data_IF_169868169182
#
_entry.id   IF_169868169182
#
_cell.length_a   1.000
_cell.length_b   1.000
_cell.length_c   1.000
_cell.angle_alpha   90.00
_cell.angle_beta   90.00
_cell.angle_gamma   90.00
#
_symmetry.space_group_name_H-M   'P 1'
#
loop_
_entity.id
_entity.type
_entity.pdbx_description
1 polymer ?
#
# COMPACT_ATOMS: atom_id res chain seq x y z
N UNK A 1 20.78 13.80 -5.87
CA UNK A 1 19.58 13.70 -4.89
C UNK A 1 19.20 11.45 -4.77
N UNK A 2 19.43 11.47 -5.65
CA UNK A 2 19.05 10.09 -6.19
C UNK A 2 19.33 8.60 -4.98
N UNK A 3 20.98 8.99 -4.93
CA UNK A 3 21.97 7.95 -3.94
C UNK A 3 21.39 8.11 -2.51
N UNK A 4 21.02 9.26 -2.02
CA UNK A 4 20.51 9.45 -0.61
C UNK A 4 19.33 9.11 -0.13
N UNK A 5 18.71 9.22 -1.14
CA UNK A 5 16.59 8.76 -1.01
C UNK A 5 16.86 7.28 -1.14
N UNK A 6 17.80 6.68 -2.18
CA UNK A 6 17.78 5.14 -1.62
C UNK A 6 18.23 4.53 -0.53
N UNK A 7 19.68 5.56 0.20
CA UNK A 7 20.20 4.84 1.31
C UNK A 7 18.93 5.34 2.37
N UNK A 8 18.54 6.56 2.23
CA UNK A 8 17.04 6.58 3.29
C UNK A 8 16.49 5.49 3.45
N UNK A 9 15.95 5.44 2.28
CA UNK A 9 14.66 4.53 2.02
C UNK A 9 14.93 2.70 2.07
N UNK A 10 16.37 2.31 1.80
CA UNK A 10 16.63 0.90 2.45
C UNK A 10 17.38 0.95 4.10
N UNK A 11 17.51 2.54 4.83
CA UNK A 11 17.60 2.26 5.84
C UNK A 11 16.34 2.09 6.52
N UNK A 12 15.29 3.24 6.44
CA UNK A 12 13.79 2.76 6.72
C UNK A 12 13.63 1.44 6.82
N UNK A 13 13.33 0.58 5.62
CA UNK A 13 12.80 -0.83 5.56
C UNK A 13 13.94 -1.61 6.38
N UNK A 14 14.58 -1.45 6.64
CA UNK A 14 16.08 -1.96 7.80
C UNK A 14 15.22 -2.05 8.76
N UNK A 15 15.01 -0.64 9.58
CA UNK A 15 14.61 -0.39 10.96
C UNK A 15 13.29 -1.18 10.78
N UNK A 16 12.29 -0.82 10.35
CA UNK A 16 10.97 -0.85 10.22
C UNK A 16 11.16 -2.91 10.28
N UNK A 17 11.45 -3.65 9.73
CA UNK A 17 11.89 -4.83 9.72
C UNK A 17 12.45 -5.11 11.19
N UNK A 18 13.52 -4.60 11.53
CA UNK A 18 13.88 -4.54 13.03
C UNK A 18 12.92 -4.23 14.18
N UNK A 19 12.09 -3.18 13.94
CA UNK A 19 10.97 -3.21 15.02
C UNK A 19 10.35 -4.34 14.71
N UNK A 20 9.95 -4.81 13.92
CA UNK A 20 8.67 -6.03 13.70
C UNK A 20 9.34 -7.03 14.41
N UNK A 21 10.38 -7.66 14.04
CA UNK A 21 11.17 -8.96 14.60
C UNK A 21 11.56 -8.49 16.22
N UNK A 22 11.51 -7.11 16.78
CA UNK A 22 11.22 -6.88 18.18
C UNK A 22 10.14 -6.95 18.69
N UNK A 23 9.31 -6.20 18.23
CA UNK A 23 8.08 -6.45 18.90
C UNK A 23 7.60 -8.39 18.35
N UNK A 24 7.60 -8.58 17.54
CA UNK A 24 7.56 -9.96 17.28
C UNK A 24 7.95 -11.17 18.54
N UNK A 25 9.24 -10.70 18.66
CA UNK A 25 10.00 -11.79 20.01
C UNK A 25 9.94 -11.08 21.08
N UNK A 26 9.63 -10.21 21.79
CA UNK A 26 9.55 -9.39 22.98
C UNK A 26 7.76 -9.35 23.05
N UNK A 27 7.18 -9.60 22.45
CA UNK A 27 5.37 -9.30 22.62
C UNK A 27 5.30 -11.11 22.86
N UNK A 28 3.83 -11.21 22.74
CA UNK A 28 3.46 -12.94 23.09
C UNK A 28 3.55 -13.67 21.45
N UNK A 29 5.21 -13.77 21.30
CA UNK A 29 5.02 -15.13 20.11
C UNK A 29 4.48 -16.05 19.83
N UNK A 30 4.05 -17.07 21.09
CA UNK A 30 2.89 -17.91 20.51
C UNK A 30 2.10 -17.39 20.06
N UNK A 31 1.59 -16.58 20.78
CA UNK A 31 0.23 -15.83 20.61
C UNK A 31 -0.03 -15.27 18.84
N UNK A 32 1.01 -14.40 18.33
CA UNK A 32 1.03 -14.16 16.87
C UNK A 32 1.50 -14.99 15.90
N UNK A 33 2.41 -15.71 16.41
CA UNK A 33 2.15 -17.42 15.59
C UNK A 33 1.10 -17.63 15.36
N UNK A 34 -0.16 -18.37 16.25
CA UNK A 34 -1.47 -18.80 16.36
C UNK A 34 -2.06 -17.85 15.54
N UNK A 35 -2.54 -16.45 15.55
CA UNK A 35 -3.29 -15.63 15.00
C UNK A 35 -2.66 -15.33 13.29
N UNK A 36 -1.27 -15.57 13.47
CA UNK A 36 -0.78 -15.44 11.67
C UNK A 36 -1.04 -16.46 11.31
N UNK A 37 -1.50 -17.80 11.26
CA UNK A 37 -1.67 -19.44 10.69
C UNK A 37 -3.37 -19.04 10.75
N UNK A 38 -4.15 -19.10 11.89
CA UNK A 38 -5.28 -18.88 12.03
C UNK A 38 -6.26 -17.84 10.47
N UNK A 39 -5.33 -16.72 10.67
CA UNK A 39 -6.16 -15.77 10.43
C UNK A 39 -5.94 -15.69 8.48
N UNK A 40 -4.38 -16.12 8.18
CA UNK A 40 -4.01 -16.54 6.80
C UNK A 40 -5.06 -17.68 6.32
N UNK A 41 -5.53 -19.13 7.35
CA UNK A 41 -6.84 -19.44 6.90
C UNK A 41 -8.16 -18.96 6.82
N UNK A 42 -8.31 -18.55 7.40
CA UNK A 42 -9.10 -17.60 7.32
C UNK A 42 -9.99 -16.86 6.65
N UNK A 43 -8.25 -15.79 6.48
CA UNK A 43 -8.48 -15.03 5.01
C UNK A 43 -8.43 -15.50 3.55
N UNK A 44 -7.95 -17.04 3.46
CA UNK A 44 -7.91 -17.97 2.05
C UNK A 44 -9.17 -18.43 1.68
N UNK A 45 -10.12 -18.90 3.09
CA UNK A 45 -11.16 -19.67 2.83
C UNK A 45 -12.25 -18.59 3.14
N UNK A 46 -12.52 -17.19 3.28
CA UNK A 46 -13.43 -16.62 3.50
C UNK A 46 -12.98 -15.39 2.59
N UNK A 47 -12.23 -15.58 1.91
CA UNK A 47 -11.77 -14.33 0.65
C UNK A 47 -12.86 -13.88 0.29
N UNK A 48 -13.84 -14.76 -0.57
CA UNK A 48 -15.06 -14.20 -1.39
C UNK A 48 -15.51 -13.71 -0.87
N UNK A 49 -16.12 -13.99 0.10
CA UNK A 49 -17.25 -13.19 1.18
C UNK A 49 -16.44 -12.18 1.97
N UNK A 50 -15.30 -11.76 2.21
CA UNK A 50 -14.84 -10.75 2.98
C UNK A 50 -14.57 -9.32 1.68
N UNK A 51 -14.64 -9.87 0.73
CA UNK A 51 -14.53 -8.85 -0.54
C UNK A 51 -15.40 -8.88 -1.14
N UNK A 52 -16.83 -9.10 -1.14
CA UNK A 52 -18.11 -8.99 -1.56
C UNK A 52 -19.03 -8.29 -0.16
N UNK A 53 -18.84 -8.17 0.92
CA UNK A 53 -19.38 -7.89 2.08
C UNK A 53 -19.34 -6.73 2.39
N UNK A 54 -20.95 -5.79 2.25
CA UNK A 54 -21.40 -4.65 2.39
C UNK A 54 -21.76 -4.36 3.65
N UNK A 55 -22.20 -5.50 4.24
CA UNK A 55 -22.90 -5.22 5.55
C UNK A 55 -24.23 -4.03 5.55
N UNK A 56 -25.16 -4.16 4.79
CA UNK A 56 -26.04 -3.04 4.49
C UNK A 56 -26.91 -3.06 5.59
N UNK A 57 -27.39 -3.98 6.71
CA UNK A 57 -28.61 -3.91 7.62
C UNK A 57 -27.38 -3.77 9.02
N UNK A 58 -26.57 -3.74 9.30
CA UNK A 58 -25.78 -4.21 10.44
C UNK A 58 -24.14 -4.11 9.93
N UNK A 59 -23.28 -3.25 10.43
CA UNK A 59 -22.33 -2.79 10.76
C UNK A 59 -21.69 -2.03 9.64
N UNK A 60 -22.87 -1.25 8.87
CA UNK A 60 -22.66 -0.44 7.75
C UNK A 60 -21.68 0.84 8.17
N UNK A 61 -21.51 1.38 9.27
CA UNK A 61 -20.65 2.08 9.95
C UNK A 61 -18.70 1.77 10.02
N UNK A 62 -18.35 0.24 10.11
CA UNK A 62 -17.51 -0.22 10.32
C UNK A 62 -17.19 -0.67 8.82
N UNK A 63 -17.83 -0.77 7.97
CA UNK A 63 -18.04 -1.18 6.07
C UNK A 63 -17.44 0.51 5.65
N UNK A 64 -18.01 0.99 5.95
CA UNK A 64 -17.86 2.88 5.59
C UNK A 64 -16.30 3.31 5.54
N UNK A 65 -16.09 3.01 7.25
CA UNK A 65 -15.27 3.57 7.91
C UNK A 65 -13.72 2.81 7.29
N UNK A 66 -13.80 1.65 7.03
CA UNK A 66 -12.35 0.70 6.75
C UNK A 66 -12.72 0.01 5.19
N UNK A 67 -13.78 -0.86 4.85
CA UNK A 67 -13.83 -1.22 3.21
C UNK A 67 -14.00 -0.44 2.63
N UNK A 68 -14.89 0.86 2.30
CA UNK A 68 -14.87 1.63 1.49
C UNK A 68 -13.79 2.50 0.96
N UNK A 69 -13.97 3.17 2.59
CA UNK A 69 -12.30 4.02 2.64
C UNK A 69 -11.08 3.29 1.56
N UNK A 70 -10.82 1.97 1.98
CA UNK A 70 -9.47 1.31 1.52
C UNK A 70 -9.85 0.93 0.33
N UNK A 71 -11.28 0.38 -0.31
CA UNK A 71 -11.14 0.18 -2.02
C UNK A 71 -10.90 1.81 -2.53
N UNK A 72 -11.40 2.68 -1.95
CA UNK A 72 -11.27 4.06 -2.25
C UNK A 72 -9.93 4.65 -2.64
N UNK A 73 -9.44 3.80 -1.42
CA UNK A 73 -7.30 4.32 -1.37
C UNK A 73 -6.78 3.87 -2.25
N UNK A 74 -6.92 2.48 -2.52
CA UNK A 74 -6.46 1.92 -3.17
C UNK A 74 -6.66 2.02 -5.03
N UNK A 75 -7.94 2.29 -5.30
CA UNK A 75 -8.47 2.89 -6.54
C UNK A 75 -7.91 4.27 -7.03
N UNK A 76 -7.82 5.69 -5.94
CA UNK A 76 -7.28 6.72 -6.42
C UNK A 76 -5.65 6.61 -6.27
N UNK A 77 -5.64 5.66 -5.88
CA UNK A 77 -3.84 5.49 -5.84
C UNK A 77 -2.91 4.63 -6.94
N UNK A 78 -4.01 3.62 -7.39
CA UNK A 78 -3.63 2.65 -8.71
C UNK A 78 -2.85 3.07 -9.39
N UNK A 79 -3.32 3.93 -10.35
CA UNK A 79 -3.05 5.11 -11.63
C UNK A 79 -1.55 4.89 -11.74
N UNK A 80 -1.32 6.57 -10.43
CA UNK A 80 -0.32 6.88 -9.79
C UNK A 80 1.04 5.42 -9.71
N UNK A 81 0.59 4.76 -8.57
CA UNK A 81 1.86 3.68 -8.42
C UNK A 81 1.72 2.57 -9.55
N UNK A 82 0.48 2.44 -10.24
CA UNK A 82 1.02 1.77 -11.55
C UNK A 82 2.46 2.04 -12.56
N UNK A 83 2.15 3.50 -12.67
CA UNK A 83 2.87 4.38 -13.47
C UNK A 83 4.55 3.78 -12.98
N UNK A 84 4.36 4.30 -11.76
CA UNK A 84 5.89 4.13 -11.02
C UNK A 84 6.58 2.90 -11.36
N UNK A 85 5.67 1.83 -10.70
CA UNK A 85 6.14 0.48 -10.61
C UNK A 85 6.43 -0.10 -11.89
N UNK A 86 5.60 0.15 -13.30
CA UNK A 86 5.64 0.29 -14.68
C UNK A 86 6.72 0.47 -14.69
N UNK A 87 7.47 1.75 -14.35
CA UNK A 87 8.68 2.19 -14.68
C UNK A 87 10.41 1.44 -14.23
N UNK A 88 9.67 0.91 -13.28
CA UNK A 88 11.18 0.16 -12.54
C UNK A 88 10.94 -1.53 -13.08
N UNK A 89 9.99 -1.85 -13.66
CA UNK A 89 9.69 -3.61 -13.76
C UNK A 89 10.33 -3.96 -15.03
N UNK A 90 10.76 -2.96 -15.42
CA UNK A 90 11.31 -3.23 -17.45
C UNK A 90 12.20 -4.05 -17.36
N UNK A 91 11.88 -5.20 -18.42
CA UNK A 91 12.53 -6.78 -18.18
C UNK A 91 12.23 -7.36 -17.91
N UNK A 92 11.10 -7.40 -17.10
CA UNK A 92 10.40 -8.85 -16.50
C UNK A 92 9.31 -9.11 -17.51
N UNK A 93 8.94 -10.41 -16.88
CA UNK A 93 7.61 -10.85 -18.00
C UNK A 93 5.93 -10.46 -16.94
N UNK A 94 5.48 -10.27 -17.46
CA UNK A 94 4.39 -10.44 -16.79
C UNK A 94 3.52 -10.99 -15.67
N UNK A 95 4.05 -12.52 -15.75
CA UNK A 95 3.70 -13.18 -14.30
C UNK A 95 4.94 -12.66 -13.11
N UNK A 96 6.08 -12.63 -13.36
CA UNK A 96 6.63 -11.83 -12.56
C UNK A 96 6.55 -10.88 -11.89
N UNK A 97 6.00 -9.98 -12.52
CA UNK A 97 5.30 -8.74 -11.68
C UNK A 97 4.25 -9.14 -11.42
N UNK A 98 3.24 -9.48 -11.83
CA UNK A 98 2.23 -9.74 -11.04
C UNK A 98 2.30 -10.71 -9.61
N UNK A 99 3.18 -11.44 -9.62
CA UNK A 99 3.30 -12.42 -8.58
C UNK A 99 4.10 -11.89 -7.23
N UNK A 100 5.26 -10.71 -7.71
CA UNK A 100 5.99 -9.69 -6.99
C UNK A 100 4.87 -8.90 -6.37
N UNK A 101 4.25 -8.14 -7.00
CA UNK A 101 3.45 -7.33 -6.58
C UNK A 101 2.42 -7.75 -5.69
N UNK A 102 1.67 -8.42 -5.84
CA UNK A 102 0.61 -9.22 -4.97
C UNK A 102 1.26 -9.59 -3.98
N UNK A 103 1.95 -11.24 -4.35
CA UNK A 103 2.44 -12.02 -2.96
C UNK A 103 3.50 -11.11 -2.03
N UNK A 104 4.46 -10.40 -2.26
CA UNK A 104 5.04 -9.90 -1.35
C UNK A 104 4.67 -8.53 -0.39
N UNK A 105 3.87 -7.74 -0.66
CA UNK A 105 3.04 -6.88 -0.04
C UNK A 105 2.68 -7.69 0.96
N UNK A 106 1.54 -8.68 0.42
CA UNK A 106 0.55 -9.30 0.61
C UNK A 106 0.96 -10.50 2.05
N UNK A 107 2.21 -10.87 2.34
CA UNK A 107 3.02 -12.02 2.80
C UNK A 107 3.01 -10.78 4.14
N UNK A 108 3.63 -9.51 3.94
CA UNK A 108 4.10 -8.73 4.82
C UNK A 108 3.05 -8.37 5.27
N UNK A 109 1.88 -7.79 4.86
CA UNK A 109 0.64 -7.32 5.48
C UNK A 109 0.72 -8.14 6.33
N UNK A 110 0.32 -9.55 6.40
CA UNK A 110 -0.18 -10.82 7.08
C UNK A 110 0.68 -10.92 8.71
N UNK A 111 2.17 -10.35 7.88
CA UNK A 111 3.04 -10.74 9.23
C UNK A 111 3.23 -9.62 10.02
N UNK A 112 2.66 -8.26 9.47
CA UNK A 112 2.42 -6.75 10.00
C UNK A 112 1.90 -6.68 10.97
N UNK A 113 0.36 -7.37 10.56
CA UNK A 113 -0.56 -7.07 11.35
C UNK A 113 -0.83 -7.83 12.20
N UNK A 114 -0.32 -9.34 12.11
CA UNK A 114 -0.03 -10.66 13.34
C UNK A 114 0.83 -10.44 14.62
N UNK A 115 1.85 -9.54 14.19
CA UNK A 115 2.85 -9.24 15.01
C UNK A 115 2.12 -7.51 16.13
N UNK A 116 1.88 -6.34 15.08
CA UNK A 116 1.22 -5.27 16.12
C UNK A 116 -0.27 -5.77 16.50
N UNK A 117 -1.43 -6.01 15.36
CA UNK A 117 -2.49 -6.55 15.62
C UNK A 117 -2.78 -7.08 16.72
N UNK A 118 -1.83 -8.39 16.89
CA UNK A 118 -1.90 -9.88 17.47
C UNK A 118 -1.29 -9.59 18.71
N UNK A 119 -0.07 -8.29 19.11
CA UNK A 119 0.19 -7.75 20.37
C UNK A 119 -1.01 -7.13 21.05
N UNK A 120 -1.63 -6.30 20.23
CA UNK A 120 -2.72 -5.13 20.47
C UNK A 120 -3.90 -5.99 21.33
N UNK A 121 -4.22 -7.42 20.59
CA UNK A 121 -5.52 -8.08 20.49
C UNK A 121 -4.97 -8.73 22.15
N UNK A 122 -3.78 -9.49 22.31
CA UNK A 122 -2.97 -10.04 22.80
C UNK A 122 -3.41 -9.30 24.75
N UNK A 123 -3.29 -7.95 24.63
CA UNK A 123 -2.86 -7.05 25.56
C UNK A 123 -4.40 -6.67 25.91
N UNK A 124 -5.40 -6.41 24.91
CA UNK A 124 -6.76 -6.20 25.37
C UNK A 124 -7.50 -7.73 25.66
N UNK A 125 -7.43 -8.49 25.21
CA UNK A 125 -7.98 -9.70 25.54
C UNK A 125 -7.82 -10.46 26.73
N UNK A 126 -6.17 -10.60 26.54
CA UNK A 126 -5.70 -11.36 28.19
C UNK A 126 -4.97 -10.67 29.06
N UNK A 127 -4.36 -9.32 28.83
CA UNK A 127 -3.74 -8.31 29.82
C UNK A 127 -4.93 -7.65 30.53
N UNK A 128 -6.14 -7.50 29.56
CA UNK A 128 -6.94 -6.60 30.08
C UNK A 128 -7.27 -4.80 30.42
N UNK A 129 -5.98 -4.51 29.21
CA UNK A 129 -5.87 -3.15 28.53
C UNK A 129 -6.56 -2.72 27.81
N UNK A 130 -7.19 -1.86 28.32
CA UNK A 130 -8.07 -0.54 27.46
C UNK A 130 -7.64 -0.04 26.30
N UNK A 131 -6.91 -0.63 25.24
CA UNK A 131 -6.57 -0.21 23.98
C UNK A 131 -7.70 0.26 23.29
N UNK A 132 -8.76 -0.15 23.31
CA UNK A 132 -9.83 -0.12 22.38
C UNK A 132 -10.72 1.38 22.33
N UNK A 133 -10.92 1.57 23.79
CA UNK A 133 -11.31 3.05 23.96
C UNK A 133 -10.32 3.95 23.32
N UNK A 134 -9.12 3.99 23.03
CA UNK A 134 -8.02 4.55 22.68
C UNK A 134 -8.24 4.45 20.66
N UNK A 135 -8.44 3.31 20.62
CA UNK A 135 -8.57 3.16 19.55
C UNK A 135 -9.46 3.85 19.18
N UNK A 136 -10.55 4.19 19.58
CA UNK A 136 -12.12 4.74 19.02
C UNK A 136 -12.26 6.58 19.39
N UNK A 137 -10.90 6.62 20.14
CA UNK A 137 -11.14 8.27 20.60
C UNK A 137 -9.94 8.69 19.66
N UNK A 138 -8.54 8.23 19.13
CA UNK A 138 -7.66 8.50 18.49
C UNK A 138 -6.94 7.21 18.08
N UNK A 139 -7.27 6.74 16.86
CA UNK A 139 -6.66 5.75 16.37
C UNK A 139 -5.11 5.81 15.96
N UNK A 140 -4.43 7.09 15.93
CA UNK A 140 -3.32 7.82 15.34
C UNK A 140 -2.80 6.96 17.06
N UNK A 141 -2.83 7.30 18.10
CA UNK A 141 -2.20 7.13 18.96
C UNK A 141 -2.28 5.99 19.84
N UNK A 142 -2.68 4.79 19.29
CA UNK A 142 -3.00 3.12 19.80
C UNK A 142 -1.52 2.76 19.92
N UNK A 143 -0.85 2.93 18.69
CA UNK A 143 0.75 2.61 18.45
C UNK A 143 1.54 2.59 19.41
N UNK A 144 1.44 3.91 19.66
CA UNK A 144 2.56 4.41 20.83
C UNK A 144 1.80 3.93 22.12
N UNK A 145 0.50 3.94 22.58
CA UNK A 145 -0.07 3.14 23.55
C UNK A 145 0.47 1.79 23.37
N UNK A 146 0.30 0.80 22.79
CA UNK A 146 0.97 -0.56 22.42
C UNK A 146 2.24 -0.60 22.80
N UNK A 147 3.32 0.14 22.41
CA UNK A 147 4.58 -0.18 23.19
C UNK A 147 5.02 1.10 24.65
N UNK A 148 3.68 1.32 25.03
CA UNK A 148 4.11 1.61 26.29
C UNK A 148 4.42 0.52 27.37
N UNK A 149 3.24 -0.35 26.95
CA UNK A 149 3.29 -1.92 27.34
C UNK A 149 4.68 -2.90 27.19
N UNK A 150 5.54 -2.45 26.48
CA UNK A 150 6.40 -3.30 25.83
C UNK A 150 7.97 -2.75 26.71
N UNK A 151 8.70 -3.58 26.99
CA UNK A 151 10.20 -3.38 27.03
C UNK A 151 10.83 -2.12 25.98
N UNK A 152 11.37 -1.25 26.74
CA UNK A 152 11.67 -0.03 25.59
C UNK A 152 10.82 1.03 24.87
N UNK A 153 9.64 0.81 25.47
CA UNK A 153 8.32 1.75 24.82
C UNK A 153 9.06 2.96 24.14
N UNK A 154 9.18 3.89 25.09
CA UNK A 154 9.96 5.04 23.88
C UNK A 154 10.98 5.04 23.47
N UNK A 155 11.83 4.04 22.98
CA UNK A 155 12.50 4.31 22.12
C UNK A 155 11.86 3.47 21.09
N UNK A 156 10.70 2.42 21.06
CA UNK A 156 10.02 2.07 19.84
C UNK A 156 9.32 3.46 19.37
N UNK A 157 8.84 3.96 20.10
CA UNK A 157 7.84 5.37 19.91
C UNK A 157 8.57 6.01 18.63
N UNK A 158 10.31 6.08 19.47
CA UNK A 158 10.75 7.16 19.06
C UNK A 158 11.43 6.95 17.39
N UNK A 159 11.56 5.23 17.24
CA UNK A 159 12.05 4.83 16.00
C UNK A 159 10.84 4.71 15.09
N UNK A 160 9.69 4.56 15.70
CA UNK A 160 8.22 4.53 15.04
C UNK A 160 8.18 5.99 13.88
N UNK A 161 8.39 7.75 15.21
CA UNK A 161 8.08 8.71 14.86
C UNK A 161 9.31 8.98 13.17
N UNK A 162 10.69 8.60 13.59
CA UNK A 162 11.22 8.76 12.77
C UNK A 162 11.28 7.58 11.28
N UNK A 163 10.65 6.48 11.58
CA UNK A 163 10.22 5.57 10.08
C UNK A 163 9.18 6.03 9.59
N UNK A 164 8.36 6.96 9.75
CA UNK A 164 6.69 7.80 9.87
C UNK A 164 7.44 8.98 8.98
N UNK A 165 8.39 9.62 9.21
CA UNK A 165 8.84 10.95 8.83
C UNK A 165 9.73 10.54 7.54
N UNK A 166 10.81 9.41 7.65
CA UNK A 166 10.97 8.67 6.34
C UNK A 166 10.32 8.30 5.00
N UNK A 167 9.33 7.81 5.55
CA UNK A 167 8.14 6.74 4.92
C UNK A 167 7.42 8.00 4.36
N UNK A 168 6.90 9.35 5.18
CA UNK A 168 6.11 10.40 4.40
C UNK A 168 7.28 11.24 3.34
N UNK A 169 8.62 11.63 3.77
CA UNK A 169 9.46 11.64 3.02
C UNK A 169 9.51 11.54 1.75
N UNK A 170 10.19 9.92 1.62
CA UNK A 170 10.34 9.25 -0.01
C UNK A 170 9.02 9.07 -0.83
N UNK A 171 7.96 8.89 0.21
CA UNK A 171 6.63 8.69 -0.86
C UNK A 171 6.07 10.28 -1.21
N UNK A 172 6.35 10.89 -0.71
CA UNK A 172 6.00 12.73 -1.16
C UNK A 172 6.92 12.82 -2.54
N UNK A 173 8.36 12.65 -1.79
CA UNK A 173 9.47 12.48 -3.32
C UNK A 173 8.91 12.05 -4.89
N UNK A 174 8.30 10.56 -4.25
CA UNK A 174 7.74 9.45 -5.46
C UNK A 174 6.63 10.32 -6.11
N UNK A 175 5.67 10.81 -5.25
CA UNK A 175 4.68 11.24 -5.79
C UNK A 175 4.73 12.77 -6.70
N UNK A 176 5.76 13.50 -5.68
CA UNK A 176 6.07 14.85 -6.65
C UNK A 176 6.71 14.39 -8.14
N UNK A 177 7.77 13.17 -8.01
CA UNK A 177 8.30 13.00 -9.46
C UNK A 177 7.07 12.32 -10.61
N UNK A 178 5.99 11.30 -10.16
CA UNK A 178 4.99 10.97 -11.06
C UNK A 178 4.17 12.08 -11.62
N UNK A 179 3.70 12.51 -10.41
CA UNK A 179 3.14 14.39 -10.89
C UNK A 179 3.61 14.83 -12.23
N UNK A 180 4.76 14.85 -11.72
CA UNK A 180 5.96 15.66 -12.61
C UNK A 180 5.85 15.08 -13.99
N UNK A 181 6.07 13.42 -13.93
CA UNK A 181 6.03 13.00 -15.32
C UNK A 181 4.83 12.92 -16.36
N UNK A 182 3.53 12.87 -15.59
CA UNK A 182 2.04 12.73 -15.98
C UNK A 182 1.76 14.33 -16.35
N UNK A 183 2.45 15.08 -16.35
CA UNK A 183 2.38 16.44 -16.39
C UNK A 183 3.70 17.12 -17.77
N UNK A 184 4.25 16.11 -17.76
CA UNK A 184 5.18 16.51 -18.82
C UNK A 184 5.38 15.23 -20.30
N UNK A 185 4.03 14.91 -20.71
CA UNK A 185 3.65 14.30 -21.33
C UNK A 185 4.51 12.59 -21.54
N UNK A 186 4.76 12.06 -20.30
CA UNK A 186 5.06 10.83 -20.06
C UNK A 186 6.69 10.97 -20.06
N UNK A 187 7.74 12.26 -20.03
CA UNK A 187 8.99 12.26 -19.69
C UNK A 187 9.10 11.76 -18.80
N UNK A 188 10.12 10.77 -18.58
CA UNK A 188 10.72 10.18 -17.40
C UNK A 188 11.59 10.64 -16.66
N UNK A 189 12.13 11.78 -17.23
CA UNK A 189 12.89 12.58 -16.44
C UNK A 189 12.13 14.18 -16.96
N UNK A 190 11.36 13.87 -16.03
CA UNK A 190 10.32 15.14 -15.09
C UNK A 190 11.15 17.08 -14.96
N UNK A 191 11.00 18.10 -15.54
CA UNK A 191 11.82 19.29 -15.06
C UNK A 191 11.76 19.94 -13.54
N UNK A 192 12.52 20.11 -13.17
CA UNK A 192 12.89 20.34 -11.76
C UNK A 192 11.74 20.95 -11.22
N UNK A 193 11.32 22.50 -11.96
CA UNK A 193 10.18 23.18 -11.95
C UNK A 193 8.36 22.69 -12.05
N UNK A 194 8.89 21.38 -12.63
CA UNK A 194 7.07 20.56 -12.36
C UNK A 194 7.38 20.46 -10.83
N UNK A 195 8.30 19.05 -10.88
CA UNK A 195 8.47 18.59 -9.42
C UNK A 195 8.31 19.49 -8.32
N UNK A 196 8.58 20.67 -8.27
CA UNK A 196 9.02 21.59 -7.20
C UNK A 196 7.56 22.60 -7.03
N UNK A 197 6.44 23.08 -8.32
CA UNK A 197 5.19 22.94 -8.70
C UNK A 197 4.31 21.72 -8.19
N UNK A 198 4.65 20.76 -8.39
CA UNK A 198 3.72 19.78 -7.70
C UNK A 198 3.43 19.54 -5.81
N UNK A 199 5.47 19.72 -5.58
CA UNK A 199 5.42 18.92 -4.31
C UNK A 199 5.12 20.26 -3.25
N UNK A 200 4.63 21.78 -3.77
CA UNK A 200 3.76 22.80 -3.25
C UNK A 200 2.60 22.61 -2.58
N UNK A 201 2.11 21.86 -4.28
CA UNK A 201 0.42 22.17 -4.31
C UNK A 201 0.43 20.47 -3.45
N UNK A 202 0.86 19.58 -3.90
CA UNK A 202 0.48 18.50 -2.61
C UNK A 202 0.70 18.73 -1.16
N UNK A 203 1.61 19.49 -0.61
CA UNK A 203 2.20 20.05 0.64
C UNK A 203 1.04 20.14 0.84
N UNK A 204 0.39 21.64 0.03
CA UNK A 204 -0.48 22.93 0.76
C UNK A 204 -1.94 22.07 0.76
N UNK A 205 -2.12 21.18 0.10
CA UNK A 205 -3.44 20.52 -0.33
C UNK A 205 -3.23 19.53 1.40
N UNK A 206 -2.44 18.97 1.49
CA UNK A 206 -2.49 18.28 3.19
C UNK A 206 -1.94 19.25 4.42
N UNK A 207 -1.40 20.01 4.47
CA UNK A 207 -1.76 21.00 5.61
C UNK A 207 -3.22 21.78 5.46
N UNK A 208 -3.76 21.94 4.47
CA UNK A 208 -5.57 22.38 4.69
C UNK A 208 -6.28 21.94 4.56
N UNK A 209 -6.30 20.25 4.50
CA UNK A 209 -6.74 19.76 4.93
C UNK A 209 -6.26 18.61 6.00
N UNK A 210 -6.03 18.34 6.71
CA UNK A 210 -5.35 18.36 8.25
C UNK A 210 -5.87 18.92 8.88
N UNK A 211 -5.49 20.93 8.55
CA UNK A 211 -5.79 21.74 9.71
C UNK A 211 -7.21 21.82 9.85
N UNK A 212 -8.18 21.63 8.74
CA UNK A 212 -9.78 22.05 8.52
C UNK A 212 -10.55 20.85 9.22
N UNK A 213 -9.94 19.62 9.15
CA UNK A 213 -10.90 18.67 9.11
C UNK A 213 -10.10 16.91 9.44
N UNK A 214 -8.91 17.43 10.20
CA UNK A 214 -7.69 16.33 10.55
C UNK A 214 -7.96 14.85 9.45
N UNK A 215 -7.39 13.72 9.74
CA UNK A 215 -7.22 12.52 8.80
C UNK A 215 -8.26 12.33 8.37
N UNK A 216 -9.56 12.33 8.83
CA UNK A 216 -10.82 12.37 8.13
C UNK A 216 -10.78 12.98 6.99
N UNK A 217 -10.60 14.46 6.87
CA UNK A 217 -10.55 14.86 5.78
C UNK A 217 -10.16 15.27 4.63
N UNK A 218 -8.74 14.18 4.69
CA UNK A 218 -7.79 13.38 3.99
C UNK A 218 -8.58 12.20 3.39
N UNK A 219 -8.91 11.71 4.07
CA UNK A 219 -9.67 9.83 3.83
C UNK A 219 -11.23 10.12 2.83
N UNK A 220 -11.60 11.36 3.32
CA UNK A 220 -13.15 11.92 2.63
C UNK A 220 -12.66 12.65 1.32
N UNK A 221 -11.83 13.01 0.87
CA UNK A 221 -10.84 13.49 0.04
C UNK A 221 -9.95 12.58 -1.31
N UNK A 222 -10.08 11.33 -0.42
CA UNK A 222 -9.27 9.94 -1.50
C UNK A 222 -10.67 9.45 -1.88
N UNK A 223 -11.55 9.48 -0.85
CA UNK A 223 -12.86 8.82 -1.50
C UNK A 223 -13.70 9.09 -2.66
N UNK A 224 -13.42 10.92 -2.46
CA UNK A 224 -14.06 11.68 -3.91
C UNK A 224 -12.92 11.36 -4.88
N UNK A 225 -11.83 11.58 -4.72
CA UNK A 225 -10.86 11.26 -6.02
C UNK A 225 -11.42 10.01 -6.14
N UNK A 226 -11.14 8.56 -5.68
CA UNK A 226 -11.89 7.33 -5.89
C UNK A 226 -12.56 7.27 -7.94
N UNK A 227 -13.43 8.16 -7.36
CA UNK A 227 -15.05 8.04 -8.53
C UNK A 227 -14.64 8.55 -10.04
N UNK A 228 -13.85 9.69 -10.18
CA UNK A 228 -13.01 9.47 -11.23
C UNK A 228 -12.34 8.94 -11.68
N UNK A 229 -11.37 8.35 -10.98
CA UNK A 229 -10.12 6.94 -11.01
C UNK A 229 -11.03 5.64 -11.57
N UNK A 230 -11.86 5.14 -11.03
CA UNK A 230 -12.44 4.69 -11.45
C UNK A 230 -12.65 4.19 -12.81
N UNK A 231 -13.61 5.20 -13.32
CA UNK A 231 -13.53 5.08 -14.93
C UNK A 231 -12.23 5.21 -15.79
N UNK A 232 -11.08 5.90 -15.13
CA UNK A 232 -9.60 5.94 -15.73
C UNK A 232 -9.18 4.18 -16.01
N UNK A 233 -9.42 3.45 -14.50
CA UNK A 233 -8.94 2.06 -14.48
C UNK A 233 -9.48 1.41 -15.29
N UNK A 234 -10.77 1.12 -15.21
CA UNK A 234 -11.56 0.99 -16.38
C UNK A 234 -11.07 0.89 -17.60
N UNK A 235 -11.13 2.44 -18.25
CA UNK A 235 -10.30 2.72 -19.20
C UNK A 235 -9.33 1.75 -19.33
N UNK A 236 -7.96 1.68 -18.79
CA UNK A 236 -6.78 0.86 -18.57
C UNK A 236 -7.02 -0.30 -18.68
N UNK A 237 -7.70 -0.92 -17.70
CA UNK A 237 -8.11 -2.56 -18.43
C UNK A 237 -8.34 -2.77 -19.46
N UNK A 238 -9.11 -2.32 -20.61
CA UNK A 238 -9.55 -2.30 -21.88
C UNK A 238 -8.55 -1.80 -22.77
N UNK A 239 -7.48 -1.27 -22.41
CA UNK A 239 -6.53 -0.64 -22.80
C UNK A 239 -5.22 -1.88 -22.90
N UNK A 240 -5.46 -2.59 -21.77
CA UNK A 240 -4.32 -3.60 -21.49
C UNK A 240 -4.83 -4.64 -22.42
N UNK A 241 -6.09 -5.27 -21.82
CA UNK A 241 -6.74 -6.37 -22.83
C UNK A 241 -6.54 -6.50 -24.25
N UNK A 242 -6.88 -5.14 -25.00
CA UNK A 242 -6.50 -5.15 -26.41
C UNK A 242 -5.00 -4.77 -26.12
N UNK A 243 -4.07 -4.53 -25.46
CA UNK A 243 -2.52 -4.60 -26.17
C UNK A 243 -2.03 -5.98 -25.89
N UNK A 244 -2.35 -6.81 -24.99
CA UNK A 244 -2.49 -8.21 -25.10
C UNK A 244 -2.40 -9.53 -25.81
N UNK A 245 -3.85 -8.82 -26.60
CA UNK A 245 -4.57 -9.43 -27.37
C UNK A 245 -4.02 -9.43 -29.03
N UNK A 246 -3.13 -8.19 -29.35
CA UNK A 246 -2.50 -7.35 -30.10
C UNK A 246 -0.93 -8.06 -30.50
N UNK A 247 -0.55 -8.56 -29.19
CA UNK A 247 0.83 -9.35 -29.03
C UNK A 247 0.66 -10.59 -29.19
N UNK A 248 0.10 -11.20 -28.65
CA UNK A 248 -0.93 -12.66 -28.64
C UNK A 248 -0.86 -13.19 -30.34
N UNK A 249 -1.46 -12.06 -31.13
CA UNK A 249 -1.61 -12.77 -32.60
C UNK A 249 -0.85 -12.37 -32.92
N UNK A 250 0.35 -11.17 -33.30
CA UNK A 250 1.96 -11.09 -33.63
C UNK A 250 2.65 -12.26 -33.56
N UNK A 251 2.47 -12.47 -32.36
CA UNK A 251 3.49 -13.36 -31.94
C UNK A 251 2.88 -15.15 -32.90
N UNK A 252 1.55 -15.42 -32.80
CA UNK A 252 0.92 -16.36 -33.57
C UNK A 252 1.34 -16.38 -35.29
N UNK A 253 1.02 -15.31 -35.83
CA UNK A 253 1.20 -14.74 -36.62
C UNK A 253 3.08 -14.79 -37.35
N UNK A 254 3.91 -14.99 -36.49
CA UNK A 254 5.50 -15.01 -36.19
C UNK A 254 5.86 -16.36 -36.35
N UNK A 255 5.32 -17.15 -35.60
CA UNK A 255 5.12 -18.36 -35.07
C UNK A 255 4.93 -19.40 -36.63
N UNK A 256 3.80 -18.84 -37.02
CA UNK A 256 3.32 -19.62 -38.14
C UNK A 256 4.45 -19.59 -39.66
N UNK A 257 4.89 -18.00 -39.48
CA UNK A 257 5.76 -17.80 -40.89
C UNK A 257 6.97 -18.52 -40.76
N UNK A 258 7.53 -18.85 -39.57
CA UNK A 258 8.66 -19.68 -39.01
C UNK A 258 8.43 -21.05 -39.83
N UNK A 259 7.05 -21.84 -39.34
CA UNK A 259 6.88 -23.53 -39.78
C UNK A 259 6.78 -24.06 -41.44
N UNK A 260 6.45 -22.39 -41.67
CA UNK A 260 6.16 -22.33 -42.91
C UNK A 260 7.66 -22.30 -44.02
N UNK A 261 8.73 -21.67 -43.22
CA UNK A 261 9.96 -21.31 -43.80
C UNK A 261 10.88 -22.92 -43.75
N UNK A 262 10.37 -23.48 -42.82
CA UNK A 262 10.88 -24.95 -42.46
C UNK A 262 10.89 -25.73 -42.99
N UNK A 263 9.61 -26.09 -43.53
CA UNK A 263 9.04 -27.11 -44.60
C UNK A 263 9.40 -27.06 -46.18
N UNK A 264 10.01 -25.82 -46.55
CA UNK A 264 10.72 -25.87 -47.76
C UNK A 264 11.86 -26.17 -48.28
N UNK A 265 13.09 -27.14 -47.06
CA UNK A 265 14.23 -27.71 -47.37
C UNK A 265 13.92 -28.77 -47.52
#
# INVERSE_FOLDING_TARGET
>A
LDTGIQILSKTNVMVAIVLLLFVGVVGPTSYILNIFTTTIGEYVSRFVTLSLSTNPFEGYEWTKSWTLFYWAWWISWSPFVGLFVAGISRGRTIREFISGALLVPTLLTFLWFSVFGGTGLYLQIVEGVDLASTALSDVTTVLFELFSYLPLGNVLSILAVLLLIVFFVTSADSATFVLGMMTSNGNLRPPASKKLVWGVLQSSAAIILLGTGGLEALQRMAIVAALPFTIVMVGMLFSLLSALRYEWRYELQGRRAGDKGDRRV
#
